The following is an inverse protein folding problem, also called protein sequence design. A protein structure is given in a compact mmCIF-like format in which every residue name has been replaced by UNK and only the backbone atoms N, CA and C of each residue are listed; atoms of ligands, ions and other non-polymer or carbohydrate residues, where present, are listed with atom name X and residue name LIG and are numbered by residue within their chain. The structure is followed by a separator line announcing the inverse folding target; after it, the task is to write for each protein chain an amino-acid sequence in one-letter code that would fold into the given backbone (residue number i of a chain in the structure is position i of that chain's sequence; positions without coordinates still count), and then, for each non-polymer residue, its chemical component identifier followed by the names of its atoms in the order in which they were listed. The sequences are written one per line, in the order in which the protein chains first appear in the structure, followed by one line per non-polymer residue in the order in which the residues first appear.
data_IF_138761897647
#
_entry.id   IF_138761897647
#
_cell.length_a   1.000
_cell.length_b   1.000
_cell.length_c   1.000
_cell.angle_alpha   90.00
_cell.angle_beta   90.00
_cell.angle_gamma   90.00
#
_symmetry.space_group_name_H-M   'P 1'
#
loop_
_entity.id
_entity.type
_entity.pdbx_description
1 polymer ?
#
# COMPACT_ATOMS: atom_id res chain seq x y z
N UNK A 1 -23.18 5.19 25.15
CA UNK A 1 -22.91 6.03 24.25
C UNK A 1 -22.34 5.55 22.78
N UNK A 2 -23.16 6.05 21.45
CA UNK A 2 -23.07 5.71 20.28
C UNK A 2 -21.29 6.00 20.17
N UNK A 3 -20.47 5.44 19.83
CA UNK A 3 -19.10 5.92 19.38
C UNK A 3 -18.53 6.56 18.52
N UNK A 4 -18.65 7.54 18.22
CA UNK A 4 -18.75 9.11 17.00
C UNK A 4 -17.82 8.12 16.18
N UNK A 5 -17.64 7.66 14.50
CA UNK A 5 -17.00 6.90 14.02
C UNK A 5 -16.53 8.68 13.58
N UNK A 6 -14.91 8.31 13.43
CA UNK A 6 -14.04 8.95 13.01
C UNK A 6 -13.81 8.76 11.40
N UNK A 7 -13.26 9.15 10.42
CA UNK A 7 -13.21 9.19 9.11
C UNK A 7 -12.29 8.37 8.84
N UNK A 8 -12.29 7.51 8.11
CA UNK A 8 -11.00 6.83 7.11
C UNK A 8 -9.88 7.67 6.93
N UNK A 9 -8.29 7.71 7.46
CA UNK A 9 -7.47 8.15 6.60
C UNK A 9 -6.72 7.30 5.66
N UNK A 10 -6.72 7.79 4.07
CA UNK A 10 -6.05 7.19 2.96
C UNK A 10 -4.93 7.86 3.18
N UNK A 11 -3.90 6.84 2.56
CA UNK A 11 -2.60 6.62 1.97
C UNK A 11 -2.42 7.93 0.44
N UNK A 12 -1.03 8.52 0.56
CA UNK A 12 -1.16 9.45 -0.68
C UNK A 12 -0.29 8.81 -1.56
N UNK A 13 -0.08 7.08 -1.44
CA UNK A 13 0.59 6.54 -2.72
C UNK A 13 -0.54 6.03 -3.69
N UNK A 14 0.16 6.52 -5.49
CA UNK A 14 -0.54 5.45 -6.33
C UNK A 14 -0.21 4.23 -6.36
N UNK A 15 -1.11 3.53 -7.22
CA UNK A 15 -0.28 2.18 -7.89
C UNK A 15 0.75 2.12 -8.52
N UNK A 16 1.10 3.49 -9.82
CA UNK A 16 1.80 4.00 -10.26
C UNK A 16 3.67 3.58 -9.30
N UNK A 17 2.94 5.02 -8.67
CA UNK A 17 4.31 5.30 -7.57
C UNK A 17 4.92 3.99 -6.81
N UNK A 18 4.08 3.14 -6.43
CA UNK A 18 4.30 1.83 -5.67
C UNK A 18 5.06 0.83 -6.44
N UNK A 19 4.17 0.80 -7.65
CA UNK A 19 4.97 -0.09 -8.75
C UNK A 19 6.45 0.14 -8.90
N UNK A 20 6.92 1.58 -9.27
CA UNK A 20 7.95 2.14 -10.05
C UNK A 20 8.86 1.96 -8.61
N UNK A 21 8.58 2.37 -7.60
CA UNK A 21 9.43 2.27 -6.26
C UNK A 21 9.80 0.76 -5.91
N UNK A 22 8.44 -0.21 -6.23
CA UNK A 22 9.35 -1.87 -6.05
C UNK A 22 10.09 -2.48 -7.10
N UNK A 23 10.12 -1.86 -8.51
CA UNK A 23 10.92 -2.09 -9.96
C UNK A 23 12.55 -1.75 -9.27
N UNK A 24 12.20 -0.41 -8.90
CA UNK A 24 13.45 0.87 -8.58
C UNK A 24 14.53 -0.48 -7.21
N UNK A 25 13.79 -1.20 -6.48
CA UNK A 25 14.44 -2.17 -5.52
C UNK A 25 14.51 -3.32 -6.01
N UNK A 26 13.74 -3.86 -6.77
CA UNK A 26 14.30 -5.09 -7.04
C UNK A 26 15.01 -5.61 -8.95
N UNK A 27 14.62 -4.38 -9.36
CA UNK A 27 15.68 -4.58 -10.87
C UNK A 27 16.72 -3.74 -10.70
N UNK A 28 16.58 -2.52 -10.04
CA UNK A 28 17.97 -1.51 -10.52
C UNK A 28 18.47 -1.33 -8.89
N UNK A 29 18.60 -2.41 -7.80
CA UNK A 29 19.50 -2.74 -6.67
C UNK A 29 19.39 -1.14 -5.76
N UNK A 30 18.03 -0.89 -5.62
CA UNK A 30 18.20 0.76 -4.88
C UNK A 30 17.65 0.07 -4.30
N UNK A 31 18.37 0.90 -2.31
CA UNK A 31 17.73 0.62 -0.92
C UNK A 31 16.33 1.29 -1.05
N UNK A 32 15.78 0.14 -0.13
CA UNK A 32 13.90 0.51 0.12
C UNK A 32 14.21 1.72 0.91
N UNK A 33 15.02 2.51 1.63
CA UNK A 33 15.00 3.91 1.71
C UNK A 33 15.45 5.14 0.57
N UNK A 34 16.18 4.59 0.00
CA UNK A 34 16.31 5.69 -1.33
C UNK A 34 15.01 5.81 -2.39
N UNK A 35 14.44 4.24 -2.50
CA UNK A 35 13.24 4.15 -3.56
C UNK A 35 12.35 4.40 -3.04
N UNK A 36 11.73 4.59 -1.87
CA UNK A 36 10.99 5.17 -0.68
C UNK A 36 10.85 7.20 -1.01
N UNK A 37 11.95 7.52 -0.80
CA UNK A 37 12.09 8.66 -1.41
C UNK A 37 11.84 9.70 -2.73
N UNK A 38 12.50 8.83 -3.50
CA UNK A 38 11.91 9.31 -4.90
C UNK A 38 11.06 8.77 -5.61
N UNK A 39 10.42 7.33 -4.73
CA UNK A 39 8.83 8.16 -5.68
C UNK A 39 8.04 8.02 -4.50
N UNK A 40 8.00 9.30 -3.77
CA UNK A 40 7.11 9.46 -2.61
C UNK A 40 6.21 8.59 -1.92
N UNK A 41 6.91 7.72 -1.40
CA UNK A 41 6.01 6.46 -1.07
C UNK A 41 6.91 6.16 0.65
N UNK A 42 6.01 6.05 1.47
CA UNK A 42 6.16 5.79 2.87
C UNK A 42 7.45 4.45 3.32
N UNK A 43 8.40 4.47 3.64
CA UNK A 43 8.91 3.36 3.71
C UNK A 43 8.71 2.40 4.11
N UNK A 44 7.79 2.24 5.48
CA UNK A 44 6.92 1.41 5.77
C UNK A 44 6.20 0.69 4.91
N UNK A 45 5.48 0.93 4.13
CA UNK A 45 4.47 0.65 3.05
C UNK A 45 5.26 0.06 2.28
N UNK A 46 6.31 0.99 1.74
CA UNK A 46 7.27 0.26 0.21
C UNK A 46 7.97 -0.67 1.04
N UNK A 47 8.65 -1.18 1.78
CA UNK A 47 9.33 -2.63 2.90
C UNK A 47 7.97 -4.02 2.45
N UNK A 48 6.86 -3.92 2.87
CA UNK A 48 5.99 -4.61 3.24
C UNK A 48 5.24 -4.67 1.42
N UNK A 49 5.21 -4.26 0.54
CA UNK A 49 5.27 -4.36 -0.70
C UNK A 49 6.28 -5.28 -1.16
N UNK A 50 7.39 -4.36 -1.46
CA UNK A 50 8.94 -4.83 -1.61
C UNK A 50 9.02 -6.69 -1.23
N UNK A 51 8.59 -6.95 0.34
CA UNK A 51 8.80 -8.49 0.70
C UNK A 51 8.15 -8.88 0.27
N UNK A 52 6.25 -8.48 0.21
CA UNK A 52 5.52 -9.67 -0.25
C UNK A 52 5.67 -9.91 -2.12
N UNK A 53 6.43 -9.12 -2.59
CA UNK A 53 6.65 -9.18 -4.20
C UNK A 53 8.30 -10.61 -4.21
N UNK A 54 8.52 -10.21 -3.32
CA UNK A 54 9.87 -11.67 -2.69
C UNK A 54 9.54 -13.01 -2.19
N UNK A 55 8.08 -12.97 -1.62
CA UNK A 55 7.67 -13.89 -1.51
C UNK A 55 6.99 -14.84 -2.17
N UNK A 56 6.46 -13.92 -3.85
CA UNK A 56 5.76 -14.39 -5.07
C UNK A 56 5.69 -13.33 -5.91
N UNK A 57 7.36 -13.90 -6.72
CA UNK A 57 7.91 -13.52 -7.55
C UNK A 57 6.71 -13.31 -8.94
N UNK A 58 6.36 -14.11 -9.21
CA UNK A 58 5.15 -14.43 -10.38
C UNK A 58 3.81 -14.23 -9.92
N UNK A 59 3.63 -14.02 -8.83
CA UNK A 59 2.48 -13.30 -8.45
C UNK A 59 1.93 -11.93 -9.06
N UNK A 60 1.05 -12.17 -9.37
CA UNK A 60 0.22 -10.75 -9.74
C UNK A 60 -0.13 -9.81 -8.20
N UNK A 61 0.65 -9.36 -8.13
CA UNK A 61 0.36 -8.36 -6.20
C UNK A 61 -0.20 -7.24 -6.76
N UNK A 62 -1.55 -6.69 -6.29
CA UNK A 62 -1.90 -5.80 -5.95
C UNK A 62 -0.92 -4.78 -5.62
N UNK A 63 -0.55 -3.65 -6.69
CA UNK A 63 -0.11 -2.24 -6.23
C UNK A 63 -0.49 -1.33 -5.20
N UNK A 64 -2.25 -1.49 -5.24
CA UNK A 64 -2.87 -0.66 -4.00
C UNK A 64 -3.34 -1.67 -2.78
N UNK A 65 -3.06 -0.18 -1.87
CA UNK A 65 -3.89 -0.86 -0.40
C UNK A 65 -5.43 -0.83 -0.79
N UNK A 66 -6.26 -1.72 -0.16
CA UNK A 66 -7.87 -2.34 -0.17
C UNK A 66 -8.02 -2.03 1.23
N UNK A 67 -8.99 -0.46 1.22
CA UNK A 67 -9.16 -0.36 2.10
C UNK A 67 -10.84 -0.97 2.92
N UNK A 68 -11.29 -1.53 1.71
CA UNK A 68 -12.85 -2.62 2.10
C UNK A 68 -12.72 -3.57 2.35
N UNK A 69 -11.25 -4.10 2.46
CA UNK A 69 -11.17 -6.03 2.98
C UNK A 69 -11.58 -5.87 4.68
N UNK A 70 -12.04 -4.75 5.24
CA UNK A 70 -12.32 -5.18 6.71
C UNK A 70 -13.16 -4.55 6.85
N UNK A 71 -14.44 -4.34 5.82
CA UNK A 71 -15.64 -3.56 5.65
C UNK A 71 -16.59 -4.94 6.16
N UNK A 72 -17.50 -4.58 7.85
CA UNK A 72 -18.23 -5.56 7.62
C UNK A 72 -19.49 -5.09 7.18
N UNK A 73 -19.70 -3.93 7.58
CA UNK A 73 -21.52 -3.40 6.91
C UNK A 73 -21.10 -2.62 6.03
N UNK A 74 -21.95 -2.52 4.98
CA UNK A 74 -21.96 -1.87 3.72
C UNK A 74 -22.74 -0.59 4.30
N UNK A 75 -22.60 0.89 3.52
CA UNK A 75 -22.53 2.17 4.40
C UNK A 75 -23.96 2.04 4.37
N UNK A 76 -25.32 1.04 3.87
CA UNK A 76 -26.42 1.20 3.66
C UNK A 76 -27.28 0.91 5.39
N UNK A 77 -25.82 0.23 6.03
CA UNK A 77 -25.87 -0.42 7.10
C UNK A 77 -26.02 0.06 8.54
N UNK A 78 -25.31 1.59 7.85
CA UNK A 78 -24.74 2.17 9.34
C UNK A 78 -25.31 3.33 9.46
N UNK A 79 -26.86 3.53 9.13
CA UNK A 79 -27.87 4.28 9.43
C UNK A 79 -28.40 4.09 10.89
#
# INVERSE_FOLDING_TARGET
MPRKLKPRKYGTATAESMSNAVDLVLNQNYSVRQAAVCCNVKYPTLQRYVKKKRSNLEGNIRMEPNYYHRQLFKDEHEE
#
